data_IF_191696250518
#
_entry.id   IF_191696250518
#
_cell.length_a   1.000
_cell.length_b   1.000
_cell.length_c   1.000
_cell.angle_alpha   90.00
_cell.angle_beta   90.00
_cell.angle_gamma   90.00
#
_symmetry.space_group_name_H-M   'P 1'
#
loop_
_entity.id
_entity.type
_entity.pdbx_description
1 polymer ?
#
# COMPACT_ATOMS: atom_id res chain seq x y z
N UNK A 1 -11.06 -2.08 -25.61
CA UNK A 1 -11.93 -1.55 -24.78
C UNK A 1 -13.58 -0.83 -25.18
N UNK A 2 -13.51 -0.10 -26.70
CA UNK A 2 -14.42 0.46 -26.69
C UNK A 2 -16.11 -0.44 -27.24
N UNK A 3 -15.25 -1.69 -27.37
CA UNK A 3 -15.79 -2.96 -28.31
C UNK A 3 -16.80 -3.49 -27.07
N UNK A 4 -16.31 -3.21 -25.95
CA UNK A 4 -16.38 -4.38 -24.53
C UNK A 4 -17.60 -2.93 -23.82
N UNK A 5 -17.14 -1.44 -23.79
CA UNK A 5 -18.32 -0.71 -23.40
C UNK A 5 -19.51 -0.22 -24.28
N UNK A 6 -19.41 -1.13 -25.54
CA UNK A 6 -20.79 -1.45 -26.23
C UNK A 6 -21.43 -2.65 -26.49
N UNK A 7 -21.34 -3.57 -24.85
CA UNK A 7 -21.87 -5.09 -24.99
C UNK A 7 -23.05 -4.29 -24.23
N UNK A 8 -24.15 -5.19 -24.36
CA UNK A 8 -25.17 -5.20 -23.83
C UNK A 8 -24.93 -6.24 -22.43
N UNK A 9 -24.06 -6.89 -22.34
CA UNK A 9 -23.54 -7.42 -20.96
C UNK A 9 -23.48 -6.75 -19.70
N UNK A 10 -24.67 -6.45 -18.87
CA UNK A 10 -24.60 -5.38 -17.93
C UNK A 10 -22.96 -5.40 -16.84
N UNK A 11 -22.55 -6.96 -16.84
CA UNK A 11 -21.27 -6.62 -16.02
C UNK A 11 -20.18 -5.90 -16.76
N UNK A 12 -20.10 -6.15 -18.07
CA UNK A 12 -19.42 -5.47 -19.07
C UNK A 12 -19.36 -3.94 -19.22
N UNK A 13 -20.42 -3.62 -18.83
CA UNK A 13 -20.84 -1.62 -19.07
C UNK A 13 -20.00 -1.88 -17.36
N UNK A 14 -20.51 -2.02 -16.48
CA UNK A 14 -20.30 -2.02 -15.09
C UNK A 14 -18.93 -2.02 -14.57
N UNK A 15 -17.90 -2.84 -15.57
CA UNK A 15 -16.53 -2.65 -15.29
C UNK A 15 -15.32 -2.25 -15.93
N UNK A 16 -16.30 -1.36 -17.04
CA UNK A 16 -15.38 -0.49 -18.44
C UNK A 16 -16.30 0.91 -17.83
N UNK A 17 -17.03 1.18 -17.16
CA UNK A 17 -17.19 2.68 -16.15
C UNK A 17 -15.99 2.87 -15.64
N UNK A 18 -15.42 4.10 -16.42
CA UNK A 18 -14.26 4.94 -15.46
C UNK A 18 -15.19 5.63 -14.41
N UNK A 19 -14.40 5.24 -13.28
CA UNK A 19 -14.80 6.10 -11.97
C UNK A 19 -14.36 7.06 -12.10
N UNK A 20 -14.47 8.07 -13.01
CA UNK A 20 -13.90 8.97 -13.02
C UNK A 20 -14.70 10.44 -11.91
N UNK A 21 -15.76 9.68 -11.08
CA UNK A 21 -16.22 10.83 -10.12
C UNK A 21 -15.79 10.24 -8.76
N UNK A 22 -15.33 9.45 -8.31
CA UNK A 22 -15.12 8.91 -6.64
C UNK A 22 -13.79 9.11 -5.54
N UNK A 23 -12.94 9.94 -6.94
CA UNK A 23 -11.84 10.80 -6.20
C UNK A 23 -11.68 12.40 -5.25
N UNK A 24 -13.73 13.00 -6.22
CA UNK A 24 -13.43 14.58 -5.57
C UNK A 24 -14.17 14.98 -4.46
N UNK A 25 -14.61 13.53 -3.74
CA UNK A 25 -15.14 13.96 -2.26
C UNK A 25 -14.37 13.68 -0.71
N UNK A 26 -13.24 13.65 -1.48
CA UNK A 26 -12.75 13.44 0.36
C UNK A 26 -11.83 14.32 0.74
N UNK A 27 -11.37 15.32 -0.22
CA UNK A 27 -10.35 16.37 -0.02
C UNK A 27 -11.00 17.83 0.33
N UNK A 28 -12.01 17.69 1.19
CA UNK A 28 -12.40 19.53 1.86
C UNK A 28 -11.38 19.55 3.26
N UNK A 29 -10.55 19.24 3.57
CA UNK A 29 -9.69 20.29 5.00
C UNK A 29 -8.38 21.04 4.75
N UNK A 30 -8.87 22.54 4.55
CA UNK A 30 -8.25 23.83 4.35
C UNK A 30 -6.83 23.39 4.61
N UNK A 31 -5.91 23.66 3.69
CA UNK A 31 -4.78 24.62 3.68
C UNK A 31 -5.07 26.04 3.32
N UNK A 32 -5.31 27.09 3.99
CA UNK A 32 -5.07 28.73 3.44
C UNK A 32 -3.61 28.77 4.17
N UNK A 33 -3.47 28.84 2.44
CA UNK A 33 -1.65 29.68 2.45
C UNK A 33 -1.84 29.86 0.76
N UNK A 34 -2.01 31.30 0.40
CA UNK A 34 -2.13 31.21 -0.68
C UNK A 34 -0.96 31.64 -1.67
N UNK A 35 -1.11 31.47 -3.25
CA UNK A 35 -0.81 32.34 -4.23
C UNK A 35 -0.59 31.97 -5.34
N UNK A 36 -1.27 32.27 -6.17
CA UNK A 36 -1.35 32.85 -7.87
C UNK A 36 -1.22 32.22 -8.81
N UNK A 37 -2.80 31.41 -9.43
CA UNK A 37 -2.36 32.06 -10.76
C UNK A 37 -1.66 30.87 -11.81
N UNK A 38 -1.92 29.60 -11.68
CA UNK A 38 -1.33 28.36 -13.04
C UNK A 38 -2.33 28.07 -13.31
N UNK A 39 -3.05 28.27 -14.64
CA UNK A 39 -4.10 27.11 -15.52
C UNK A 39 -3.30 25.82 -14.96
N UNK A 40 -4.53 25.43 -14.04
CA UNK A 40 -4.43 23.95 -13.94
C UNK A 40 -4.08 22.97 -15.31
N UNK A 41 -3.29 22.76 -15.71
CA UNK A 41 -3.08 21.49 -16.58
C UNK A 41 -3.71 20.32 -15.80
N UNK A 42 -4.35 20.00 -16.14
CA UNK A 42 -4.93 18.31 -15.93
C UNK A 42 -3.75 17.89 -15.80
N UNK A 43 -3.17 17.23 -14.74
CA UNK A 43 -2.35 16.68 -14.99
C UNK A 43 -3.19 15.40 -14.77
N UNK A 44 -2.42 14.43 -16.09
CA UNK A 44 -3.22 13.68 -16.09
C UNK A 44 -3.11 12.40 -14.59
N UNK A 45 -3.93 11.94 -13.91
CA UNK A 45 -3.38 11.20 -12.90
C UNK A 45 -2.71 10.16 -13.28
N UNK A 46 -1.48 10.34 -12.99
CA UNK A 46 -0.87 8.62 -12.78
C UNK A 46 -1.24 7.67 -11.83
N UNK A 47 -1.01 6.52 -12.19
CA UNK A 47 -0.99 5.84 -11.44
C UNK A 47 -0.63 5.09 -10.49
N UNK A 48 0.58 5.79 -10.75
CA UNK A 48 1.50 5.94 -9.31
C UNK A 48 0.91 7.19 -8.31
N UNK A 49 0.68 8.28 -8.91
CA UNK A 49 -0.45 9.53 -7.72
C UNK A 49 -1.47 8.76 -7.06
N UNK A 50 -2.33 8.05 -8.26
CA UNK A 50 -3.06 6.72 -7.17
C UNK A 50 -2.97 5.88 -6.37
N UNK A 51 -1.79 5.21 -6.18
CA UNK A 51 -1.42 4.27 -5.77
C UNK A 51 -0.81 5.00 -4.09
N UNK A 52 -0.09 6.58 -4.67
CA UNK A 52 0.56 6.78 -3.38
C UNK A 52 -0.75 7.28 -2.67
N UNK A 53 -1.85 7.66 -2.98
CA UNK A 53 -3.19 7.98 -2.19
C UNK A 53 -3.87 7.22 -1.69
N UNK A 54 -3.76 6.19 -2.50
CA UNK A 54 -4.36 4.56 -1.42
C UNK A 54 -3.64 4.17 -0.46
N UNK A 55 -2.16 4.33 -0.85
CA UNK A 55 -0.92 3.82 0.22
C UNK A 55 -1.26 4.59 1.73
N UNK A 56 -1.46 6.06 1.13
CA UNK A 56 -1.75 7.04 2.47
C UNK A 56 -2.75 6.71 3.42
N UNK A 57 -4.14 6.42 2.68
CA UNK A 57 -5.67 6.38 3.20
C UNK A 57 -4.96 4.79 4.53
N UNK A 58 -4.58 4.14 3.61
CA UNK A 58 -3.88 2.39 3.81
C UNK A 58 -3.40 3.11 5.59
N UNK A 59 -1.89 3.28 5.36
CA UNK A 59 -1.10 3.81 6.40
C UNK A 59 -1.82 4.51 7.68
N UNK A 60 -2.94 5.62 7.24
CA UNK A 60 -3.53 6.33 8.21
C UNK A 60 -4.54 5.23 8.77
N UNK A 61 -5.10 4.54 8.44
CA UNK A 61 -6.05 3.47 9.10
C UNK A 61 -4.98 2.56 9.79
N UNK A 62 -4.06 1.95 9.70
CA UNK A 62 -3.37 1.14 10.25
C UNK A 62 -2.75 1.95 11.61
N UNK A 63 -2.18 2.86 11.53
CA UNK A 63 -1.65 4.19 12.34
C UNK A 63 -2.80 4.43 13.50
N UNK A 64 -4.04 4.35 13.07
CA UNK A 64 -5.02 4.69 13.98
C UNK A 64 -5.63 2.98 14.71
N UNK A 65 -4.77 1.91 14.92
CA UNK A 65 -5.04 0.80 15.64
C UNK A 65 -3.80 0.71 15.96
N UNK A 66 -4.16 -0.90 16.74
CA UNK A 66 -2.76 -1.61 17.44
C UNK A 66 -2.72 -2.46 16.58
N UNK A 67 -0.81 -2.54 16.04
CA UNK A 67 -0.44 -3.22 14.75
C UNK A 67 -0.12 -4.19 15.91
N UNK A 68 -0.69 -5.84 15.17
CA UNK A 68 -0.02 -6.79 15.36
C UNK A 68 0.90 -7.43 14.35
N UNK A 69 1.96 -7.79 14.97
CA UNK A 69 3.33 -8.15 13.68
C UNK A 69 3.61 -9.26 12.67
N UNK A 70 3.20 -9.92 12.02
CA UNK A 70 3.82 -11.73 11.78
C UNK A 70 5.08 -11.06 10.66
N UNK A 71 6.02 -11.89 10.67
CA UNK A 71 7.40 -11.57 9.85
C UNK A 71 7.79 -13.11 9.57
N UNK A 72 7.19 -13.08 8.01
CA UNK A 72 7.66 -14.59 7.31
C UNK A 72 9.39 -14.28 6.64
N UNK A 73 9.65 -15.71 7.29
CA UNK A 73 11.24 -15.79 6.63
C UNK A 73 11.01 -17.34 5.59
N UNK A 74 11.65 -16.64 4.47
CA UNK A 74 11.98 -18.05 3.56
C UNK A 74 12.89 -18.66 3.90
N UNK A 75 12.50 -19.85 3.92
CA UNK A 75 13.44 -21.10 4.72
C UNK A 75 14.96 -21.20 3.44
N UNK A 76 14.31 -21.43 2.30
CA UNK A 76 15.44 -21.72 1.12
C UNK A 76 14.44 -20.80 -0.63
N UNK A 77 15.76 -21.02 -0.98
CA UNK A 77 15.26 -20.44 -2.26
C UNK A 77 14.43 -20.94 -3.22
N UNK A 78 15.57 -22.88 -3.10
CA UNK A 78 15.04 -23.58 -4.10
C UNK A 78 13.33 -24.25 -4.22
N UNK A 79 12.55 -23.47 -3.09
CA UNK A 79 10.96 -23.93 -2.52
C UNK A 79 10.95 -25.38 -1.74
N UNK A 80 11.94 -25.96 -1.62
CA UNK A 80 12.15 -27.57 -1.10
C UNK A 80 11.46 -27.01 0.16
N UNK A 81 10.71 -28.49 0.50
CA UNK A 81 10.41 -28.58 1.51
C UNK A 81 11.20 -29.17 2.91
N UNK A 82 11.36 -28.35 4.53
CA UNK A 82 12.24 -29.07 5.06
C UNK A 82 13.48 -28.89 5.08
N UNK A 83 14.15 -28.04 4.46
CA UNK A 83 15.07 -27.53 3.86
C UNK A 83 15.22 -26.32 4.29
N UNK A 84 16.78 -25.41 5.23
CA UNK A 84 16.76 -24.42 5.68
C UNK A 84 18.34 -24.11 5.35
N UNK A 85 18.65 -22.69 4.54
CA UNK A 85 19.41 -22.00 4.70
C UNK A 85 19.72 -20.95 5.53
N UNK A 86 20.42 -21.53 6.81
CA UNK A 86 20.75 -20.63 7.89
C UNK A 86 21.69 -19.34 7.79
N UNK A 87 22.20 -19.22 6.51
CA UNK A 87 22.83 -17.76 6.03
C UNK A 87 21.90 -17.07 5.80
N UNK A 88 20.87 -17.12 4.47
CA UNK A 88 19.98 -16.60 4.15
C UNK A 88 18.59 -16.52 5.14
N UNK A 89 18.02 -17.05 6.21
CA UNK A 89 17.62 -16.67 7.32
C UNK A 89 18.18 -15.86 8.15
N UNK A 90 19.57 -15.97 8.52
CA UNK A 90 19.88 -14.86 9.37
C UNK A 90 20.13 -13.53 8.63
N UNK A 91 20.42 -13.47 7.30
CA UNK A 91 20.18 -12.14 6.45
C UNK A 91 18.56 -11.81 7.07
N UNK A 92 17.97 -12.58 6.56
CA UNK A 92 16.19 -11.90 6.51
C UNK A 92 16.16 -11.51 7.52
N UNK A 93 16.33 -12.25 8.99
CA UNK A 93 15.84 -11.57 10.21
C UNK A 93 17.06 -10.17 10.59
N UNK A 94 17.74 -9.86 9.94
CA UNK A 94 19.13 -8.31 9.95
C UNK A 94 18.06 -7.41 9.23
N UNK A 95 17.81 -7.81 7.59
CA UNK A 95 16.78 -6.88 6.96
C UNK A 95 15.41 -6.36 7.83
N UNK A 96 15.09 -7.75 8.27
CA UNK A 96 13.66 -7.52 8.57
C UNK A 96 13.59 -6.53 10.17
N UNK A 97 15.05 -6.05 10.64
CA UNK A 97 14.73 -5.80 12.03
C UNK A 97 14.17 -6.37 13.30
N UNK A 98 14.15 -8.25 13.08
CA UNK A 98 13.69 -9.03 13.99
C UNK A 98 14.89 -8.75 15.39
N UNK A 99 16.03 -9.28 14.85
CA UNK A 99 17.18 -9.12 16.39
C UNK A 99 17.05 -7.62 16.77
N UNK A 100 16.25 -6.34 16.29
CA UNK A 100 16.44 -5.23 16.73
C UNK A 100 15.06 -5.58 18.11
N UNK A 101 13.94 -5.88 17.41
CA UNK A 101 12.88 -5.94 18.20
C UNK A 101 12.78 -6.89 19.54
N UNK A 102 13.54 -7.82 19.02
CA UNK A 102 13.72 -8.97 20.39
C UNK A 102 14.58 -8.06 21.07
N UNK A 103 15.53 -7.24 20.82
CA UNK A 103 16.18 -7.06 22.04
C UNK A 103 15.99 -5.86 22.97
N UNK A 104 14.76 -4.89 22.07
CA UNK A 104 14.10 -3.44 22.69
C UNK A 104 12.63 -4.75 23.61
N UNK A 105 12.10 -5.67 23.72
CA UNK A 105 11.13 -6.39 23.81
C UNK A 105 11.72 -6.87 25.12
N UNK A 106 13.44 -7.94 25.21
CA UNK A 106 13.99 -8.11 26.25
C UNK A 106 14.17 -6.68 27.68
N UNK A 107 14.29 -5.74 26.88
CA UNK A 107 14.39 -4.11 27.60
C UNK A 107 12.99 -4.44 28.76
N UNK A 108 12.41 -5.18 28.26
CA UNK A 108 10.63 -4.97 28.99
C UNK A 108 10.16 -3.39 28.60
N UNK A 109 9.80 -3.44 27.46
CA UNK A 109 9.58 -2.50 26.88
C UNK A 109 8.10 -3.51 26.03
N UNK A 110 7.34 -3.45 26.52
CA UNK A 110 5.66 -4.02 26.15
C UNK A 110 5.72 -3.99 24.66
N UNK A 111 5.03 -5.37 24.07
CA UNK A 111 4.84 -5.42 22.64
C UNK A 111 3.04 -5.17 22.96
#
# INVERSE_FOLDING_TARGET
>A
INVLKKSKFNLLLKLCEDEDKATASTSRLSSIIGKVGQTLRETKKTVGMQFRQSLQLLMDTLNATTPHYVRCIKPNDLKAPFTLDPVRAVQQLRACGVLETIRISAAGFPS
#
